data_IF_864227449766
#
_entry.id   IF_864227449766
#
_cell.length_a   1.000
_cell.length_b   1.000
_cell.length_c   1.000
_cell.angle_alpha   90.00
_cell.angle_beta   90.00
_cell.angle_gamma   90.00
#
_symmetry.space_group_name_H-M   'P 1'
#
loop_
_entity.id
_entity.type
_entity.pdbx_description
1 polymer ?
#
# COMPACT_ATOMS: atom_id res chain seq x y z
N UNK A 1 8.46 -3.85 11.33
CA UNK A 1 8.05 -2.26 10.73
C UNK A 1 6.77 -1.62 11.98
N UNK A 2 5.16 -2.38 11.41
CA UNK A 2 4.38 -2.48 12.20
C UNK A 2 4.82 -2.61 13.61
N UNK A 3 5.31 -3.12 14.25
CA UNK A 3 5.50 -3.11 15.90
C UNK A 3 7.22 -2.68 16.08
N UNK A 4 7.19 -1.73 15.46
CA UNK A 4 8.87 -1.17 15.54
C UNK A 4 10.09 -1.65 15.83
N UNK A 5 9.88 -2.87 15.61
CA UNK A 5 11.18 -3.49 15.47
C UNK A 5 12.27 -3.28 13.68
N UNK A 6 11.75 -2.82 13.51
CA UNK A 6 12.13 -2.43 12.27
C UNK A 6 11.20 -1.03 11.63
N UNK A 7 12.78 0.42 11.27
CA UNK A 7 11.81 1.61 10.68
C UNK A 7 11.19 1.21 9.69
N UNK A 8 9.87 2.27 10.36
CA UNK A 8 9.31 2.49 8.46
C UNK A 8 9.92 2.76 7.61
N UNK A 9 9.89 2.43 6.15
CA UNK A 9 10.34 1.85 5.10
C UNK A 9 9.56 3.07 3.97
N UNK A 10 8.82 3.88 4.84
CA UNK A 10 8.09 5.35 4.14
C UNK A 10 9.24 6.59 5.00
N UNK A 11 9.37 6.25 6.17
CA UNK A 11 10.51 7.62 6.74
C UNK A 11 11.70 7.42 6.33
N UNK A 12 12.16 6.22 6.18
CA UNK A 12 13.55 5.91 5.14
C UNK A 12 13.35 6.41 4.25
N UNK A 13 12.74 6.34 3.33
CA UNK A 13 12.57 7.21 1.59
C UNK A 13 12.43 8.21 2.37
N UNK A 14 11.60 9.24 2.90
CA UNK A 14 11.45 10.28 3.22
C UNK A 14 12.98 10.92 3.47
N UNK A 15 13.89 10.88 4.16
CA UNK A 15 15.01 10.86 4.57
C UNK A 15 15.53 10.78 3.97
N UNK A 16 16.15 9.75 2.83
CA UNK A 16 17.33 9.60 1.67
C UNK A 16 16.59 10.63 0.63
N UNK A 17 15.44 11.23 0.39
CA UNK A 17 15.50 12.43 -1.14
C UNK A 17 15.62 13.65 0.12
N UNK A 18 15.33 14.27 1.16
CA UNK A 18 15.82 15.01 1.97
C UNK A 18 16.60 16.28 1.69
N UNK A 19 17.98 15.76 1.66
CA UNK A 19 19.04 16.46 1.01
C UNK A 19 18.91 16.77 -0.07
N UNK A 20 18.07 16.13 -1.16
CA UNK A 20 17.71 16.54 -2.79
C UNK A 20 16.56 17.64 -2.61
N UNK A 21 15.74 18.36 -1.50
CA UNK A 21 15.01 18.95 -1.91
C UNK A 21 15.34 20.14 -1.78
N UNK A 22 14.92 21.54 -2.74
CA UNK A 22 15.15 22.53 -2.66
C UNK A 22 14.98 23.48 -1.16
N UNK A 23 14.88 24.38 -0.65
CA UNK A 23 15.19 24.78 0.42
C UNK A 23 14.01 25.21 1.21
N UNK A 24 13.13 25.86 0.32
CA UNK A 24 11.65 25.86 0.56
C UNK A 24 10.65 24.78 0.61
N UNK A 25 11.25 23.81 0.36
CA UNK A 25 10.33 22.11 1.08
C UNK A 25 10.96 22.13 2.15
N UNK A 26 12.65 21.99 2.80
CA UNK A 26 13.11 21.31 3.83
C UNK A 26 12.21 21.86 5.03
N UNK A 27 11.79 22.91 5.38
CA UNK A 27 10.54 22.46 6.47
C UNK A 27 9.47 21.83 6.06
N UNK A 28 8.68 21.78 5.35
CA UNK A 28 7.78 20.50 4.53
C UNK A 28 7.88 19.63 4.92
N UNK A 29 9.54 19.13 4.71
CA UNK A 29 10.25 17.64 4.98
C UNK A 29 10.37 17.32 6.49
N UNK A 30 10.81 18.17 7.15
CA UNK A 30 11.12 18.02 8.53
C UNK A 30 9.88 17.95 9.26
N UNK A 31 8.33 18.36 8.92
CA UNK A 31 7.59 18.45 9.53
C UNK A 31 6.40 17.10 8.85
N UNK A 32 6.52 16.42 8.24
CA UNK A 32 6.26 15.31 7.56
C UNK A 32 7.44 14.60 7.99
N UNK A 33 8.71 14.14 8.53
CA UNK A 33 9.58 13.47 9.35
C UNK A 33 8.70 12.98 10.35
N UNK A 34 8.71 14.40 11.71
CA UNK A 34 8.15 14.31 12.74
C UNK A 34 6.90 13.59 12.53
N UNK A 35 6.15 13.44 11.62
CA UNK A 35 4.98 13.06 11.62
C UNK A 35 4.99 11.69 11.42
N UNK A 36 5.47 11.29 10.74
CA UNK A 36 5.89 9.80 10.36
C UNK A 36 6.47 9.07 11.59
N UNK A 37 7.77 9.55 12.43
CA UNK A 37 7.90 9.47 13.78
C UNK A 37 6.98 9.25 14.93
N UNK A 38 5.67 10.46 14.52
CA UNK A 38 4.78 10.26 15.82
C UNK A 38 3.97 9.16 15.69
N UNK A 39 4.08 8.16 14.83
CA UNK A 39 2.91 7.08 14.15
C UNK A 39 3.66 6.17 15.50
N UNK A 40 2.14 5.67 16.34
CA UNK A 40 2.30 5.27 17.22
C UNK A 40 2.57 3.31 16.98
N UNK A 41 3.22 2.91 17.36
CA UNK A 41 3.57 1.28 17.28
C UNK A 41 2.61 0.30 17.83
N UNK A 42 2.76 -0.54 16.95
CA UNK A 42 1.64 -1.65 17.22
C UNK A 42 1.56 -3.37 17.32
N UNK A 43 1.34 -4.37 18.23
CA UNK A 43 1.54 -5.59 18.31
C UNK A 43 0.85 -6.02 16.88
N UNK A 44 1.42 -7.31 16.34
CA UNK A 44 0.63 -7.73 15.03
C UNK A 44 0.41 -9.00 15.50
N UNK A 45 -1.39 -8.81 15.27
CA UNK A 45 -2.21 -10.16 16.17
C UNK A 45 -1.86 -11.37 14.92
N UNK A 46 -1.93 -10.82 13.77
CA UNK A 46 -2.42 -11.76 12.44
C UNK A 46 -1.51 -11.84 11.37
N UNK A 47 -0.45 -12.40 10.65
CA UNK A 47 0.08 -12.22 9.90
C UNK A 47 -0.57 -12.92 8.46
N UNK A 48 -1.25 -12.18 7.87
CA UNK A 48 -1.93 -12.42 6.44
C UNK A 48 -0.71 -12.74 5.37
N UNK A 49 -1.25 -14.17 4.24
CA UNK A 49 -0.50 -14.04 3.33
C UNK A 49 -1.28 -13.90 2.03
N UNK A 50 -0.55 -14.36 0.60
CA UNK A 50 -1.15 -14.42 -0.35
C UNK A 50 -1.86 -15.73 -0.27
N UNK A 51 -3.57 -15.60 -1.17
CA UNK A 51 -4.14 -16.50 -0.95
C UNK A 51 -4.71 -17.08 0.63
N UNK A 52 -5.14 -16.48 1.40
CA UNK A 52 -5.49 -16.54 2.79
C UNK A 52 -7.20 -16.31 2.29
N UNK A 53 -7.62 -17.12 2.88
CA UNK A 53 -8.86 -17.33 2.60
C UNK A 53 -9.78 -17.15 4.18
N UNK A 54 -10.51 -15.99 4.28
CA UNK A 54 -11.10 -16.16 5.33
C UNK A 54 -12.75 -15.71 5.56
N UNK A 55 -13.07 -17.21 5.89
CA UNK A 55 -14.18 -17.85 5.71
C UNK A 55 -15.60 -16.59 6.61
N UNK A 56 -15.70 -15.40 7.04
CA UNK A 56 -16.64 -14.66 7.33
C UNK A 56 -17.07 -13.84 6.05
N UNK A 57 -18.04 -13.35 6.57
CA UNK A 57 -18.73 -11.73 5.02
C UNK A 57 -18.46 -12.48 3.74
N UNK A 58 -19.22 -13.51 3.78
CA UNK A 58 -19.38 -14.28 2.36
C UNK A 58 -18.00 -14.28 1.90
N UNK A 59 -17.52 -14.85 2.61
CA UNK A 59 -15.87 -15.19 2.08
C UNK A 59 -14.53 -14.21 1.55
N UNK A 60 -13.82 -14.05 2.00
CA UNK A 60 -12.68 -13.02 1.71
C UNK A 60 -11.54 -13.67 1.10
N UNK A 61 -11.03 -13.05 0.18
CA UNK A 61 -9.39 -13.75 -0.05
C UNK A 61 -8.37 -12.41 -0.06
N UNK A 62 -6.92 -12.66 0.65
CA UNK A 62 -6.36 -11.88 0.61
C UNK A 62 -5.71 -11.69 -0.73
N UNK A 63 -5.16 -10.58 -1.63
CA UNK A 63 -4.34 -10.84 -2.13
C UNK A 63 -3.31 -9.72 -2.21
N UNK A 64 -2.26 -10.46 -2.13
CA UNK A 64 -0.96 -9.69 -2.02
C UNK A 64 -0.60 -9.14 -3.13
N UNK A 65 -0.15 -7.97 -3.03
CA UNK A 65 -0.02 -7.04 -4.29
C UNK A 65 0.96 -5.81 -3.81
N UNK A 66 2.30 -6.34 -3.30
CA UNK A 66 2.78 -5.58 -3.58
C UNK A 66 3.64 -4.68 -4.62
N UNK A 67 4.24 -3.01 -4.10
CA UNK A 67 5.01 -2.21 -4.79
C UNK A 67 4.80 -1.55 -4.37
N UNK A 68 3.48 -0.54 -4.27
CA UNK A 68 3.40 0.69 -2.99
C UNK A 68 3.91 0.62 -1.97
N UNK A 69 3.56 -0.52 -1.33
CA UNK A 69 4.42 -0.79 -0.46
C UNK A 69 4.70 -2.37 -0.29
N UNK A 70 5.95 -3.28 0.70
CA UNK A 70 6.00 -4.31 0.25
C UNK A 70 5.32 -5.26 1.19
N UNK A 71 4.35 -4.71 2.03
CA UNK A 71 3.68 -5.43 2.63
C UNK A 71 2.07 -4.98 2.04
N UNK A 72 1.99 -4.62 1.03
CA UNK A 72 0.48 -4.18 0.46
C UNK A 72 -0.49 -5.19 -0.06
N UNK A 73 -1.94 -5.47 0.39
CA UNK A 73 -2.74 -6.26 0.09
C UNK A 73 -3.96 -5.77 -0.58
N UNK A 74 -4.54 -5.85 -1.70
CA UNK A 74 -6.21 -6.12 -1.70
C UNK A 74 -6.79 -7.11 -1.05
N UNK A 75 -8.10 -6.70 -0.86
CA UNK A 75 -9.14 -7.49 -0.25
C UNK A 75 -10.28 -7.90 -1.06
N UNK A 76 -10.26 -9.18 -1.67
CA UNK A 76 -11.31 -9.49 -3.16
C UNK A 76 -12.56 -10.37 -1.67
N UNK A 77 -13.90 -9.58 -2.26
CA UNK A 77 -15.09 -10.09 -1.15
C UNK A 77 -15.79 -10.88 -2.33
N UNK A 78 -15.45 -12.53 -2.25
CA UNK A 78 -15.90 -13.60 -3.00
C UNK A 78 -17.30 -13.12 -3.60
N UNK A 79 -18.35 -13.17 -2.78
CA UNK A 79 -20.23 -13.18 -2.62
C UNK A 79 -20.37 -11.89 -3.50
N UNK A 80 -19.30 -10.75 -3.07
CA UNK A 80 -20.09 -9.72 -3.74
C UNK A 80 -19.47 -9.20 -5.15
N UNK A 81 -18.51 -10.42 -5.31
CA UNK A 81 -16.94 -9.99 -6.28
C UNK A 81 -16.66 -8.49 -6.74
N UNK A 82 -16.11 -8.07 -5.11
CA UNK A 82 -15.77 -6.73 -4.89
C UNK A 82 -14.14 -6.70 -4.21
N UNK A 83 -13.70 -6.02 -5.15
CA UNK A 83 -12.13 -5.84 -4.71
C UNK A 83 -11.98 -4.28 -3.65
N UNK A 84 -11.61 -4.84 -2.59
CA UNK A 84 -11.42 -3.07 -1.90
C UNK A 84 -9.78 -3.03 -2.45
N UNK A 85 -8.92 -2.21 -3.13
CA UNK A 85 -8.41 -2.00 -3.87
C UNK A 85 -6.93 -1.34 -3.06
N UNK A 86 -7.35 -0.38 -2.15
CA UNK A 86 -6.28 -0.15 -1.08
C UNK A 86 -5.46 1.13 -2.31
N UNK A 87 -4.16 1.39 -1.99
CA UNK A 87 -3.51 2.06 -2.86
C UNK A 87 -2.85 1.59 -4.12
N UNK A 88 -2.97 0.06 -4.39
CA UNK A 88 -2.77 -0.80 -5.56
C UNK A 88 -3.05 0.15 -6.92
N UNK A 89 -4.27 0.56 -6.82
CA UNK A 89 -5.07 1.59 -7.64
C UNK A 89 -6.19 2.57 -7.05
N UNK A 90 -5.38 3.54 -8.38
CA UNK A 90 -6.38 4.82 -7.60
C UNK A 90 -6.76 5.40 -8.83
N UNK A 91 -7.72 6.78 -8.46
CA UNK A 91 -8.91 7.36 -9.70
C UNK A 91 -7.10 8.81 -9.65
N UNK A 92 -7.10 8.50 -11.16
CA UNK A 92 -6.37 10.07 -11.20
C UNK A 92 -7.06 11.23 -12.54
N UNK A 93 -7.67 12.13 -12.64
CA UNK A 93 -8.37 12.75 -13.36
C UNK A 93 -9.68 11.68 -14.36
N UNK A 94 -10.44 10.88 -13.09
CA UNK A 94 -11.06 10.12 -13.53
C UNK A 94 -10.87 8.85 -14.21
N UNK A 95 -9.87 8.50 -14.19
CA UNK A 95 -8.88 7.19 -14.98
C UNK A 95 -8.94 6.26 -14.13
N UNK A 96 -9.18 5.19 -14.14
CA UNK A 96 -8.13 4.02 -13.13
C UNK A 96 -6.97 3.94 -13.18
N UNK A 97 -6.00 4.32 -12.41
CA UNK A 97 -4.20 4.20 -12.71
C UNK A 97 -3.91 3.24 -11.68
N UNK A 98 -2.70 2.76 -12.22
CA UNK A 98 -1.64 2.29 -10.99
C UNK A 98 -1.50 2.97 -10.12
N UNK A 99 -0.51 2.43 -9.00
CA UNK A 99 0.01 3.28 -7.33
C UNK A 99 0.60 4.20 -8.23
N UNK A 100 0.37 5.48 -7.99
CA UNK A 100 0.84 7.09 -8.35
C UNK A 100 2.56 6.61 -8.17
N UNK A 101 3.39 6.64 -9.15
CA UNK A 101 5.09 6.50 -9.36
C UNK A 101 5.49 7.35 -8.05
N UNK A 102 5.37 8.44 -7.78
CA UNK A 102 6.12 9.91 -6.80
C UNK A 102 5.60 9.01 -5.07
N UNK A 103 4.78 8.18 -5.05
CA UNK A 103 4.84 7.23 -3.16
C UNK A 103 4.77 6.05 -3.86
N UNK A 104 4.98 5.09 -4.75
CA UNK A 104 5.46 3.79 -4.98
C UNK A 104 7.09 3.47 -4.70
N UNK A 105 7.41 2.65 -3.84
CA UNK A 105 8.44 2.37 -3.48
C UNK A 105 8.82 1.20 -4.63
N UNK A 106 8.72 0.47 -5.38
CA UNK A 106 8.56 -0.21 -6.55
C UNK A 106 7.49 -0.60 -7.79
N UNK A 107 7.48 0.31 -8.80
CA UNK A 107 6.36 0.98 -9.87
C UNK A 107 6.59 -0.80 -10.97
N UNK A 108 7.79 -1.45 -10.88
CA UNK A 108 7.34 -2.71 -11.61
C UNK A 108 6.46 -3.37 -10.79
N UNK A 109 7.29 -4.14 -9.55
CA UNK A 109 6.37 -4.95 -8.36
C UNK A 109 4.94 -4.30 -8.82
N UNK A 110 4.34 -2.86 -8.69
CA UNK A 110 3.17 -2.69 -8.44
C UNK A 110 2.33 -3.08 -9.51
N UNK A 111 3.49 -2.99 -10.87
CA UNK A 111 2.52 -3.38 -12.46
C UNK A 111 2.32 -4.67 -12.15
N UNK A 112 3.32 -5.61 -11.97
CA UNK A 112 2.68 -7.23 -11.67
C UNK A 112 1.62 -7.18 -10.55
N UNK A 113 1.54 -6.38 -9.90
CA UNK A 113 0.30 -6.75 -8.95
C UNK A 113 -0.86 -6.81 -8.94
N UNK A 114 -0.72 -5.46 -10.12
CA UNK A 114 -2.50 -4.90 -10.61
C UNK A 114 -1.99 -6.04 -11.86
N UNK A 115 -1.57 -6.66 -12.61
CA UNK A 115 -1.74 -7.46 -13.70
C UNK A 115 -2.29 -8.65 -12.88
N UNK A 116 -1.97 -8.75 -11.86
CA UNK A 116 -2.29 -10.69 -11.14
C UNK A 116 -4.33 -9.98 -11.47
N UNK A 117 -4.33 -9.23 -10.42
CA UNK A 117 -5.70 -8.73 -10.27
C UNK A 117 -7.00 -9.20 -11.58
N UNK A 118 -6.63 -8.80 -12.90
CA UNK A 118 -6.77 -9.42 -14.12
C UNK A 118 -7.66 -10.62 -14.25
N UNK A 119 -6.63 -11.80 -12.93
CA UNK A 119 -7.08 -13.15 -12.95
C UNK A 119 -8.84 -13.25 -12.04
N UNK A 120 -9.24 -11.97 -11.33
CA UNK A 120 -10.29 -12.13 -10.03
C UNK A 120 -11.57 -11.50 -10.94
N UNK A 121 -13.02 -12.15 -11.07
CA UNK A 121 -14.17 -11.76 -11.89
C UNK A 121 -14.18 -10.51 -10.63
N UNK A 122 -14.06 -9.31 -11.19
CA UNK A 122 -14.46 -8.14 -10.62
C UNK A 122 -15.56 -7.21 -11.06
N UNK A 123 -16.77 -6.89 -10.02
CA UNK A 123 -17.55 -6.22 -10.39
C UNK A 123 -18.15 -5.02 -9.80
N UNK A 124 -17.22 -5.25 -8.76
CA UNK A 124 -16.60 -3.46 -8.33
C UNK A 124 -15.79 -3.25 -7.54
N UNK A 125 -15.08 -1.92 -7.47
CA UNK A 125 -14.12 -1.35 -6.96
C UNK A 125 -14.45 0.07 -6.14
#
# INVERSE_FOLDING_TARGET
>A
YINGNKKSLRLQQAESICNSLPEEEKEQAKNYHKMLESIEICNVDIHLKDKDYLDFCGGIEIVFTPGHMPGHICIYHKESKSLIAGDALVIDNGDLVIALPQYTLDINEAKKSVEKLLNYDINRM
#
